data_IF_536414346355
#
_entry.id   IF_536414346355
#
_cell.length_a   1.000
_cell.length_b   1.000
_cell.length_c   1.000
_cell.angle_alpha   90.00
_cell.angle_beta   90.00
_cell.angle_gamma   90.00
#
_symmetry.space_group_name_H-M   'P 1'
#
loop_
_entity.id
_entity.type
_entity.pdbx_description
1 polymer ?
#
# COMPACT_ATOMS: atom_id res chain seq x y z
N UNK A 1 -33.84 2.36 4.04
CA UNK A 1 -32.84 1.64 3.26
C UNK A 1 -32.76 2.26 2.16
N UNK A 2 -33.74 2.88 1.47
CA UNK A 2 -33.69 3.83 0.26
C UNK A 2 -33.41 5.09 -0.04
N UNK A 3 -33.46 6.23 1.66
CA UNK A 3 -32.85 6.99 1.25
C UNK A 3 -31.12 6.73 1.32
N UNK A 4 -30.88 5.91 2.35
CA UNK A 4 -29.36 5.62 1.89
C UNK A 4 -28.75 5.57 0.95
N UNK A 5 -29.52 4.81 -0.30
CA UNK A 5 -29.07 4.60 -1.57
C UNK A 5 -28.77 5.61 -2.60
N UNK A 6 -30.16 6.39 -1.87
CA UNK A 6 -29.55 7.80 -3.00
C UNK A 6 -28.45 8.97 -2.37
N UNK A 7 -28.12 8.65 -1.31
CA UNK A 7 -27.01 9.14 -0.85
C UNK A 7 -25.60 8.88 -0.98
N UNK A 8 -26.01 7.50 -1.88
CA UNK A 8 -24.60 6.98 -2.19
C UNK A 8 -24.17 6.96 -3.73
N UNK A 9 -25.24 7.77 -4.28
CA UNK A 9 -25.83 7.94 -6.14
C UNK A 9 -24.89 8.79 -6.51
N UNK A 10 -24.04 9.62 -5.92
CA UNK A 10 -22.49 10.52 -6.01
C UNK A 10 -21.35 9.94 -5.91
N UNK A 11 -20.93 8.80 -5.04
CA UNK A 11 -20.03 7.94 -5.23
C UNK A 11 -20.10 6.92 -6.67
N UNK A 12 -20.78 6.93 -7.09
CA UNK A 12 -20.99 6.44 -8.53
C UNK A 12 -20.59 7.51 -9.44
N UNK A 13 -20.49 8.53 -9.36
CA UNK A 13 -19.75 9.71 -10.39
C UNK A 13 -18.12 9.60 -10.34
N UNK A 14 -18.25 9.29 -9.02
CA UNK A 14 -16.13 9.22 -8.31
C UNK A 14 -15.77 7.56 -8.80
N UNK A 15 -16.88 6.65 -8.86
CA UNK A 15 -16.52 5.49 -9.62
C UNK A 15 -16.92 5.11 -11.54
N UNK A 16 -17.39 5.96 -12.08
CA UNK A 16 -17.97 5.21 -13.27
C UNK A 16 -17.23 6.25 -14.34
N UNK A 17 -16.39 7.20 -13.74
CA UNK A 17 -15.47 7.96 -14.66
C UNK A 17 -14.13 7.56 -14.43
N UNK A 18 -13.84 6.41 -15.05
CA UNK A 18 -12.39 6.30 -15.42
C UNK A 18 -11.91 7.29 -16.42
N UNK A 19 -11.44 8.34 -15.60
CA UNK A 19 -10.44 9.26 -16.58
C UNK A 19 -10.60 10.92 -15.55
N UNK A 20 -10.21 10.62 -14.25
CA UNK A 20 -10.50 12.04 -13.36
C UNK A 20 -9.38 12.53 -14.32
N UNK A 21 -9.29 14.02 -15.17
CA UNK A 21 -8.22 14.84 -15.54
C UNK A 21 -8.39 15.74 -14.54
N UNK A 22 -7.26 16.23 -14.72
CA UNK A 22 -7.07 17.61 -13.61
C UNK A 22 -7.96 18.93 -14.05
N UNK A 23 -8.60 18.60 -14.55
CA UNK A 23 -10.08 19.72 -14.79
C UNK A 23 -11.25 19.34 -13.72
N UNK A 24 -11.45 17.92 -13.14
CA UNK A 24 -12.17 17.59 -12.63
C UNK A 24 -12.40 18.43 -10.93
N UNK A 25 -10.90 18.43 -10.74
CA UNK A 25 -10.72 19.32 -9.55
C UNK A 25 -10.82 20.82 -9.90
N UNK A 26 -10.98 21.50 -10.49
CA UNK A 26 -11.20 22.82 -11.03
C UNK A 26 -12.91 22.86 -11.08
N UNK A 27 -13.60 21.59 -11.14
CA UNK A 27 -15.43 22.09 -11.69
C UNK A 27 -15.85 22.97 -11.06
N UNK A 28 -16.44 23.58 -11.17
CA UNK A 28 -17.35 24.93 -10.39
C UNK A 28 -18.39 24.13 -9.43
N UNK A 29 -18.53 23.05 -9.66
CA UNK A 29 -19.46 22.29 -8.87
C UNK A 29 -18.35 21.09 -7.67
N UNK A 30 -17.72 21.24 -7.53
CA UNK A 30 -16.75 20.25 -6.86
C UNK A 30 -16.29 21.83 -5.89
N UNK A 31 -15.84 22.92 -6.49
CA UNK A 31 -15.50 23.89 -5.98
C UNK A 31 -17.07 25.38 -5.31
N UNK A 32 -17.84 24.93 -5.23
CA UNK A 32 -19.32 25.60 -4.74
C UNK A 32 -19.58 24.54 -3.79
N UNK A 33 -19.35 23.14 -3.82
CA UNK A 33 -19.49 22.14 -2.42
C UNK A 33 -18.95 22.89 -1.16
N UNK A 34 -19.31 23.25 -0.40
CA UNK A 34 -18.45 23.59 0.85
C UNK A 34 -18.47 22.11 1.95
N UNK A 35 -19.23 21.00 1.13
CA UNK A 35 -19.77 19.81 1.98
C UNK A 35 -18.29 18.57 1.59
N UNK A 36 -17.80 18.88 0.30
CA UNK A 36 -16.59 17.89 -0.10
C UNK A 36 -15.52 18.34 0.00
N UNK A 37 -14.56 19.40 0.55
CA UNK A 37 -13.74 19.60 0.87
C UNK A 37 -13.32 19.43 2.05
N UNK A 38 -14.65 19.76 3.19
CA UNK A 38 -14.56 19.65 4.58
C UNK A 38 -14.63 18.00 4.62
N UNK A 39 -15.39 17.32 3.91
CA UNK A 39 -15.34 15.88 3.75
C UNK A 39 -13.79 15.35 3.63
N UNK A 40 -13.62 15.67 2.75
CA UNK A 40 -12.13 15.34 2.34
C UNK A 40 -11.05 15.71 3.59
N UNK A 41 -11.11 16.64 3.56
CA UNK A 41 -10.20 17.27 4.93
C UNK A 41 -10.36 16.59 6.35
N UNK A 42 -11.89 16.45 6.92
CA UNK A 42 -12.44 15.42 7.71
C UNK A 42 -11.69 14.15 7.52
N UNK A 43 -11.83 13.50 6.82
CA UNK A 43 -11.06 12.21 6.17
C UNK A 43 -9.74 12.40 6.52
N UNK A 44 -8.87 13.43 5.82
CA UNK A 44 -7.48 13.15 6.03
C UNK A 44 -7.55 13.29 7.47
N UNK A 45 -7.91 14.44 8.30
CA UNK A 45 -8.22 14.80 9.77
C UNK A 45 -8.21 13.53 10.63
N UNK A 46 -9.24 12.57 10.18
CA UNK A 46 -9.64 11.52 11.02
C UNK A 46 -8.20 10.11 10.65
N UNK A 47 -7.79 10.37 9.71
CA UNK A 47 -6.65 9.63 9.30
C UNK A 47 -5.59 10.22 10.02
N UNK A 48 -5.04 10.91 9.97
CA UNK A 48 -3.97 11.45 10.79
C UNK A 48 -4.34 11.29 12.63
N UNK A 49 -5.53 11.27 12.91
CA UNK A 49 -5.91 11.06 14.64
C UNK A 49 -6.38 9.75 14.32
N UNK A 50 -6.36 9.02 13.64
CA UNK A 50 -5.96 7.11 13.74
C UNK A 50 -4.68 6.64 13.09
N UNK A 51 -3.84 7.31 13.01
CA UNK A 51 -2.53 7.29 12.69
C UNK A 51 -1.77 7.71 14.23
N UNK A 52 -1.99 8.00 15.14
CA UNK A 52 -1.35 8.52 15.92
C UNK A 52 -1.76 7.07 17.39
N UNK A 53 -0.61 6.14 17.25
CA UNK A 53 -0.49 5.23 18.48
C UNK A 53 0.79 5.81 19.39
N UNK A 54 0.52 5.34 20.71
CA UNK A 54 1.33 5.42 21.58
C UNK A 54 2.92 4.81 21.49
N UNK A 55 3.40 4.77 20.16
CA UNK A 55 4.44 3.91 19.97
C UNK A 55 5.06 4.79 18.99
N UNK A 56 6.85 4.93 18.50
CA UNK A 56 7.30 5.53 17.09
C UNK A 56 6.93 4.33 16.19
N UNK A 57 6.14 4.61 15.66
CA UNK A 57 5.90 4.22 13.97
C UNK A 57 6.30 5.65 13.16
N UNK A 58 7.39 5.28 12.18
CA UNK A 58 7.85 6.59 11.57
C UNK A 58 6.92 7.53 10.97
N UNK A 59 7.46 9.05 11.09
CA UNK A 59 6.81 10.04 10.91
C UNK A 59 6.15 10.29 9.78
N UNK A 60 6.12 9.41 9.00
CA UNK A 60 6.37 9.10 7.27
C UNK A 60 5.19 8.04 6.08
N UNK A 61 4.83 7.23 7.03
CA UNK A 61 3.88 6.70 6.27
C UNK A 61 2.59 6.96 6.05
N UNK A 62 3.31 7.06 3.67
CA UNK A 62 1.71 7.78 3.37
C UNK A 62 0.54 7.45 3.62
N UNK A 63 -0.44 8.48 4.15
CA UNK A 63 -1.72 8.17 4.60
C UNK A 63 -3.11 7.73 3.83
N UNK A 64 -2.51 7.36 2.60
CA UNK A 64 -3.41 6.55 1.39
C UNK A 64 -2.84 5.16 1.73
N UNK A 65 -2.02 4.45 2.51
CA UNK A 65 -1.44 2.93 2.20
C UNK A 65 -2.72 2.19 2.79
N UNK A 66 -3.41 2.75 3.89
CA UNK A 66 -4.68 1.91 4.54
C UNK A 66 -5.67 1.90 3.81
N UNK A 67 -5.58 2.58 2.76
CA UNK A 67 -6.76 2.42 1.49
C UNK A 67 -6.43 1.51 0.46
N UNK A 68 -5.24 1.20 0.34
CA UNK A 68 -5.09 0.03 -0.19
C UNK A 68 -4.68 -1.29 -0.28
N UNK A 69 -4.06 -0.92 1.32
CA UNK A 69 -3.15 -3.15 1.79
C UNK A 69 -4.43 -2.44 3.43
N UNK A 70 -5.24 -3.46 3.29
CA UNK A 70 -6.30 -3.56 4.17
C UNK A 70 -5.92 -4.14 5.72
N UNK A 71 -4.75 -4.75 5.57
CA UNK A 71 -3.51 -4.84 7.05
C UNK A 71 -3.27 -3.68 7.78
N UNK A 72 -2.88 -2.11 6.82
CA UNK A 72 -2.43 -0.96 7.66
C UNK A 72 -3.38 -0.10 8.08
N UNK A 73 -5.05 -0.84 8.43
CA UNK A 73 -6.17 -0.35 8.97
C UNK A 73 -6.31 -0.28 10.17
N UNK A 74 -6.32 1.08 10.77
CA UNK A 74 -6.67 0.85 12.22
C UNK A 74 -7.66 -0.16 12.81
N UNK A 75 -7.53 -0.35 14.39
CA UNK A 75 -8.34 -1.62 14.40
C UNK A 75 -9.83 -1.13 14.58
N UNK A 76 -10.39 0.43 15.18
CA UNK A 76 -11.46 1.27 14.94
C UNK A 76 -12.36 1.05 13.63
N UNK A 77 -11.33 0.74 12.37
CA UNK A 77 -12.28 1.06 11.29
C UNK A 77 -13.10 -0.16 10.10
N UNK A 78 -12.57 -1.07 11.59
CA UNK A 78 -13.32 -2.59 11.27
C UNK A 78 -14.70 -2.78 12.11
N UNK A 79 -14.86 -1.72 12.92
CA UNK A 79 -16.46 -1.30 13.50
C UNK A 79 -17.45 -0.84 12.11
N UNK A 80 -18.58 -1.49 12.21
CA UNK A 80 -19.27 -1.52 11.26
C UNK A 80 -19.61 -0.02 11.37
N UNK A 81 -20.01 0.64 12.55
CA UNK A 81 -20.64 1.82 13.17
C UNK A 81 -18.96 3.23 12.84
N UNK A 82 -17.94 2.78 12.17
CA UNK A 82 -17.15 3.39 11.82
C UNK A 82 -17.53 4.09 10.21
N UNK A 83 -17.30 5.54 10.53
CA UNK A 83 -17.60 6.31 9.14
C UNK A 83 -16.33 6.17 7.53
N UNK A 84 -14.98 4.91 7.72
CA UNK A 84 -14.43 4.45 7.27
C UNK A 84 -14.91 3.05 6.63
N UNK A 85 -15.35 2.54 7.43
CA UNK A 85 -15.91 0.93 7.31
C UNK A 85 -16.22 0.94 6.03
N UNK A 86 -17.04 2.00 5.22
CA UNK A 86 -17.92 1.71 4.48
C UNK A 86 -16.95 1.74 2.58
N UNK A 87 -16.34 3.06 3.30
CA UNK A 87 -15.45 3.56 2.22
C UNK A 87 -14.18 2.51 2.00
N UNK A 88 -13.30 2.02 3.46
CA UNK A 88 -12.39 1.16 2.97
C UNK A 88 -13.24 -0.39 2.36
N UNK A 89 -14.81 -0.76 2.77
CA UNK A 89 -15.12 -2.04 2.16
C UNK A 89 -15.15 -1.59 0.39
N UNK A 90 -15.81 -0.28 -0.04
CA UNK A 90 -15.65 -0.27 -1.42
C UNK A 90 -14.41 -0.19 -1.77
N UNK A 91 -13.56 0.14 -1.69
CA UNK A 91 -11.77 0.31 -2.01
C UNK A 91 -10.99 -0.96 -1.96
N UNK A 92 -12.12 -2.46 -1.02
CA UNK A 92 -11.43 -3.50 -1.15
C UNK A 92 -12.05 -4.54 -2.02
N UNK A 93 -13.26 -3.92 -2.99
CA UNK A 93 -14.01 -4.57 -3.98
C UNK A 93 -13.50 -4.36 -4.78
N UNK A 94 -12.89 -2.93 -5.26
CA UNK A 94 -12.10 -3.07 -6.58
C UNK A 94 -11.01 -3.40 -7.11
N UNK A 95 -11.17 -3.44 -7.89
CA UNK A 95 -10.03 -4.85 -8.86
C UNK A 95 -8.68 -4.23 -8.98
N UNK A 96 -7.79 -5.19 -7.97
CA UNK A 96 -6.44 -4.50 -7.84
C UNK A 96 -5.21 -5.53 -8.53
N UNK A 97 -4.88 -4.60 -9.37
CA UNK A 97 -4.21 -5.33 -10.20
C UNK A 97 -2.83 -4.21 -10.65
N UNK A 98 -1.27 -5.72 -9.60
CA UNK A 98 -0.26 -4.26 -9.55
C UNK A 98 0.89 -4.54 -10.34
N UNK A 99 0.82 -5.44 -11.37
CA UNK A 99 1.25 -6.25 -12.32
C UNK A 99 2.61 -5.03 -13.21
N UNK A 100 1.92 -4.29 -13.58
CA UNK A 100 2.34 -2.79 -13.86
C UNK A 100 2.88 -1.88 -13.23
N UNK A 101 2.92 -2.01 -12.03
CA UNK A 101 3.45 -0.77 -10.72
C UNK A 101 4.57 -0.66 -10.63
N UNK A 102 5.04 0.63 -10.82
CA UNK A 102 6.65 0.51 -10.46
C UNK A 102 6.76 1.61 -9.54
N UNK A 103 7.57 0.76 -7.97
CA UNK A 103 7.30 1.63 -7.00
C UNK A 103 8.83 1.90 -6.55
N UNK A 104 8.99 2.79 -5.76
CA UNK A 104 10.83 3.30 -5.41
C UNK A 104 10.92 1.93 -4.13
N UNK A 105 11.97 1.97 -3.70
CA UNK A 105 12.28 1.20 -2.08
C UNK A 105 11.31 1.64 -1.06
N UNK A 106 11.79 2.66 -1.07
CA UNK A 106 10.88 3.59 0.24
C UNK A 106 9.35 3.14 0.46
N UNK A 107 8.66 3.13 -0.67
CA UNK A 107 7.44 2.49 -0.92
C UNK A 107 7.39 1.51 -0.19
N UNK A 108 8.07 0.85 -1.00
CA UNK A 108 7.99 -1.17 -0.77
C UNK A 108 8.39 -1.23 0.19
N UNK A 109 9.17 -0.54 1.42
CA UNK A 109 9.85 -1.10 2.78
C UNK A 109 8.20 -0.92 3.79
N UNK A 110 6.75 -0.11 3.50
CA UNK A 110 5.97 0.02 4.51
C UNK A 110 5.13 -0.84 4.12
N UNK A 111 5.19 -1.71 2.91
CA UNK A 111 4.28 -2.69 2.52
C UNK A 111 4.20 -3.90 3.12
N UNK A 112 2.55 -4.07 3.46
CA UNK A 112 3.12 -5.73 4.41
C UNK A 112 3.33 -7.12 3.56
N UNK A 113 3.92 -8.03 4.50
CA UNK A 113 4.48 -9.08 3.85
C UNK A 113 3.62 -9.86 2.86
N UNK A 114 2.24 -9.61 3.31
CA UNK A 114 0.97 -10.07 2.33
C UNK A 114 0.88 -9.81 0.84
N UNK A 115 1.25 -8.74 0.94
CA UNK A 115 1.09 -8.03 -0.75
C UNK A 115 1.95 -7.64 -1.56
N UNK A 116 3.14 -8.31 -1.06
CA UNK A 116 4.16 -8.53 -1.79
C UNK A 116 4.71 -9.87 -2.66
N UNK A 117 3.67 -10.83 -1.82
CA UNK A 117 3.96 -12.24 -2.36
C UNK A 117 2.30 -12.68 -3.18
N UNK A 118 3.02 -13.54 -4.64
CA UNK A 118 2.30 -14.30 -4.70
C UNK A 118 2.30 -15.78 -4.05
N UNK A 119 0.99 -16.42 -3.77
CA UNK A 119 1.05 -17.14 -2.72
C UNK A 119 0.82 -18.65 -3.67
N UNK A 120 2.00 -19.20 -3.98
CA UNK A 120 2.36 -20.52 -4.40
C UNK A 120 0.73 -21.67 -3.55
N UNK A 121 -0.43 -21.75 -4.30
CA UNK A 121 -1.13 -22.50 -3.93
C UNK A 121 -1.08 -24.13 -3.22
N UNK A 122 0.43 -24.45 -2.78
CA UNK A 122 1.02 -25.44 -1.88
C UNK A 122 1.74 -25.10 -0.41
N UNK A 123 2.22 -23.50 -0.41
CA UNK A 123 2.67 -23.16 1.09
C UNK A 123 1.52 -22.32 1.47
N UNK A 124 1.35 -21.93 2.38
CA UNK A 124 0.87 -21.54 3.72
C UNK A 124 2.26 -20.50 4.45
N UNK A 125 1.90 -19.37 4.18
CA UNK A 125 2.46 -18.45 5.55
C UNK A 125 1.63 -18.29 7.04
N UNK A 126 2.62 -18.04 8.41
CA UNK A 126 1.54 -17.96 9.14
C UNK A 126 0.32 -16.46 8.98
N UNK A 127 -0.41 -16.31 9.42
CA UNK A 127 -0.74 -14.87 9.54
C UNK A 127 -0.14 -13.79 9.96
N UNK A 128 0.62 -14.03 11.29
CA UNK A 128 1.70 -13.12 12.02
C UNK A 128 2.60 -13.15 10.86
N UNK A 129 3.36 -13.65 10.57
CA UNK A 129 4.27 -13.21 9.14
C UNK A 129 4.07 -12.11 7.91
N UNK A 130 2.92 -12.80 7.51
CA UNK A 130 1.76 -12.09 6.10
C UNK A 130 1.71 -10.51 6.85
N UNK A 131 1.01 -10.20 8.25
CA UNK A 131 1.36 -8.66 8.98
C UNK A 131 2.78 -7.98 8.91
N UNK A 132 3.90 -8.43 9.06
CA UNK A 132 4.94 -7.87 9.15
C UNK A 132 5.27 -6.85 7.68
N UNK A 133 5.76 -6.02 8.13
CA UNK A 133 5.82 -4.59 6.81
C UNK A 133 7.11 -5.15 6.25
N UNK A 134 7.60 -4.91 5.00
CA UNK A 134 8.74 -5.57 3.90
C UNK A 134 10.17 -5.04 4.49
N UNK A 135 9.67 -3.78 5.18
CA UNK A 135 11.25 -3.62 6.24
C UNK A 135 11.38 -4.27 7.14
N UNK A 136 10.85 -5.41 7.51
CA UNK A 136 11.38 -6.42 8.94
C UNK A 136 12.06 -7.39 7.71
N UNK A 137 11.82 -7.81 6.46
CA UNK A 137 12.39 -8.77 6.35
C UNK A 137 13.82 -8.10 4.89
N UNK A 138 13.48 -6.94 4.67
CA UNK A 138 14.34 -6.67 3.37
C UNK A 138 15.16 -5.01 3.73
N UNK A 139 16.13 -4.38 3.20
CA UNK A 139 16.84 -3.45 3.66
C UNK A 139 16.82 -2.66 2.02
N UNK A 140 17.33 -1.59 2.09
CA UNK A 140 17.96 -0.33 1.28
C UNK A 140 19.06 -0.49 1.10
N UNK A 141 19.96 -0.96 -0.04
CA UNK A 141 21.49 -1.04 0.15
C UNK A 141 21.17 0.91 -0.18
N UNK A 142 22.38 1.73 0.47
CA UNK A 142 22.73 2.91 0.84
C UNK A 142 23.25 2.79 -0.52
N UNK A 143 24.33 2.07 -1.12
CA UNK A 143 25.21 2.24 -2.55
C UNK A 143 24.33 2.38 -4.12
N UNK A 144 23.65 1.21 -4.07
CA UNK A 144 22.88 1.32 -5.40
C UNK A 144 21.13 1.39 -5.17
N UNK A 145 21.18 1.97 -3.69
CA UNK A 145 19.29 2.19 -3.78
C UNK A 145 18.54 1.09 -4.01
N UNK A 146 18.42 -0.13 -4.12
CA UNK A 146 18.18 -1.52 -4.13
C UNK A 146 17.80 -2.17 -3.05
N UNK A 147 16.33 -2.99 -2.69
CA UNK A 147 16.09 -3.54 -1.83
C UNK A 147 16.71 -4.69 -1.76
N UNK A 148 17.40 -5.16 -0.90
CA UNK A 148 18.31 -6.53 -0.36
C UNK A 148 17.88 -7.43 0.49
N UNK A 149 17.30 -8.69 0.82
CA UNK A 149 17.53 -9.17 2.19
C UNK A 149 18.12 -8.74 3.02
N UNK A 150 17.49 -8.68 4.79
CA UNK A 150 18.59 -8.77 5.84
C UNK A 150 19.44 -9.74 5.81
N UNK A 151 20.75 -9.58 5.88
CA UNK A 151 21.18 -10.98 6.36
C UNK A 151 20.78 -10.90 7.88
N UNK A 152 21.38 -12.54 8.78
CA UNK A 152 20.87 -12.72 10.42
C UNK A 152 21.06 -11.85 11.52
N UNK A 153 22.08 -10.78 11.01
CA UNK A 153 22.55 -9.79 12.16
C UNK A 153 21.52 -8.79 12.15
N UNK A 154 21.16 -8.51 10.71
CA UNK A 154 20.08 -7.20 10.57
C UNK A 154 18.78 -7.37 11.17
N UNK A 155 18.40 -8.50 11.44
CA UNK A 155 17.23 -9.14 11.55
C UNK A 155 17.14 -8.74 13.23
N UNK A 156 16.56 -7.01 13.88
CA UNK A 156 16.10 -7.24 14.95
C UNK A 156 14.66 -7.43 15.26
N UNK A 157 13.46 -7.68 14.09
CA UNK A 157 12.17 -6.98 15.41
C UNK A 157 12.03 -8.63 14.36
N UNK A 158 11.12 -9.49 15.16
CA UNK A 158 10.70 -11.10 15.30
C UNK A 158 11.51 -11.65 14.47
N UNK A 159 13.19 -12.29 14.96
CA UNK A 159 13.71 -13.04 14.19
C UNK A 159 13.22 -14.42 13.12
N UNK A 160 12.58 -15.06 14.50
CA UNK A 160 12.37 -16.58 14.34
C UNK A 160 11.28 -16.37 12.95
N UNK A 161 10.21 -15.19 13.07
CA UNK A 161 9.08 -15.18 12.10
C UNK A 161 9.72 -14.60 10.32
N UNK A 162 10.33 -13.73 10.31
CA UNK A 162 11.58 -13.33 9.47
C UNK A 162 12.43 -14.17 8.69
N UNK A 163 13.20 -14.92 9.48
CA UNK A 163 13.76 -15.60 9.21
C UNK A 163 13.01 -17.22 8.19
N UNK A 164 11.98 -17.38 8.72
CA UNK A 164 10.76 -18.29 7.74
C UNK A 164 10.57 -17.66 6.67
N UNK A 165 10.29 -16.48 6.29
CA UNK A 165 9.82 -15.83 5.65
C UNK A 165 10.80 -16.02 4.78
N UNK A 166 11.85 -15.49 4.87
CA UNK A 166 13.59 -15.43 3.80
C UNK A 166 13.57 -16.57 3.46
N UNK A 167 13.43 -17.66 4.51
CA UNK A 167 13.90 -19.44 3.76
C UNK A 167 13.12 -19.71 3.20
N UNK A 168 11.58 -19.27 3.28
CA UNK A 168 10.45 -19.84 2.38
C UNK A 168 10.47 -18.67 0.77
N UNK A 169 11.22 -17.88 1.19
CA UNK A 169 11.65 -16.78 -0.49
C UNK A 169 12.66 -17.69 -1.15
N UNK A 170 13.94 -18.09 -0.48
CA UNK A 170 14.96 -19.02 -0.70
C UNK A 170 14.39 -20.02 -1.47
N UNK A 171 13.50 -20.96 -0.86
CA UNK A 171 13.29 -22.35 -0.78
C UNK A 171 12.52 -22.70 -2.47
N UNK A 172 12.35 -21.14 -2.70
CA UNK A 172 11.07 -20.90 -3.85
C UNK A 172 9.73 -21.28 -3.47
N UNK A 173 9.22 -21.56 -2.24
CA UNK A 173 8.01 -21.74 -1.79
C UNK A 173 6.79 -20.70 -2.26
N UNK A 174 7.67 -19.31 -2.25
CA UNK A 174 6.23 -18.05 -2.40
C UNK A 174 7.44 -17.50 -3.38
N UNK A 175 6.47 -16.91 -4.34
CA UNK A 175 6.92 -15.71 -5.38
C UNK A 175 6.81 -14.18 -4.92
N UNK A 176 7.61 -13.31 -5.15
CA UNK A 176 7.37 -12.05 -4.83
C UNK A 176 6.49 -11.29 -5.80
N UNK A 177 5.47 -10.57 -5.62
CA UNK A 177 5.16 -9.57 -7.01
C UNK A 177 5.87 -8.76 -7.41
N UNK A 178 5.27 -8.68 -9.02
CA UNK A 178 6.48 -7.69 -10.28
C UNK A 178 6.84 -6.44 -9.47
N UNK A 179 5.79 -5.64 -8.89
CA UNK A 179 6.28 -4.52 -8.21
C UNK A 179 7.21 -4.35 -7.35
N UNK A 180 7.15 -4.99 -6.27
CA UNK A 180 8.32 -5.53 -5.44
C UNK A 180 9.36 -6.24 -5.84
N UNK A 181 9.23 -7.05 -6.73
CA UNK A 181 10.89 -7.94 -7.37
C UNK A 181 11.70 -6.51 -8.03
N UNK A 182 10.90 -5.97 -8.88
CA UNK A 182 11.33 -4.59 -9.29
C UNK A 182 12.06 -3.41 -8.35
N UNK A 183 11.66 -3.14 -7.01
CA UNK A 183 12.71 -2.39 -5.99
C UNK A 183 13.78 -3.57 -5.87
N UNK A 184 14.05 -5.12 -6.09
CA UNK A 184 15.45 -5.56 -5.69
C UNK A 184 16.02 -5.28 -6.89
N UNK A 185 15.57 -5.04 -8.18
CA UNK A 185 16.92 -4.85 -8.83
C UNK A 185 17.74 -3.71 -8.71
N UNK A 186 18.89 -3.49 -9.36
CA UNK A 186 19.45 -1.82 -9.07
C UNK A 186 18.76 -1.15 -10.37
N UNK A 187 18.86 0.38 -9.97
CA UNK A 187 18.38 1.12 -11.13
C UNK A 187 18.76 1.33 -12.32
N UNK A 188 20.07 0.84 -12.41
CA UNK A 188 21.21 1.20 -13.25
C UNK A 188 20.96 -0.29 -15.04
N UNK A 189 20.41 -1.35 -13.82
CA UNK A 189 19.43 -2.43 -14.81
C UNK A 189 18.19 -2.65 -15.05
N UNK A 190 17.48 -1.49 -14.66
CA UNK A 190 16.07 -1.76 -14.92
C UNK A 190 15.46 -1.94 -16.48
N UNK A 191 16.45 -1.68 -17.59
CA UNK A 191 16.49 -1.84 -18.89
C UNK A 191 16.81 -3.36 -19.16
N UNK A 192 17.38 -4.08 -18.74
CA UNK A 192 17.27 -5.76 -18.66
C UNK A 192 16.69 -6.44 -18.17
N UNK A 193 15.60 -5.68 -17.68
CA UNK A 193 14.42 -6.69 -16.73
C UNK A 193 13.31 -6.92 -17.49
N UNK A 194 12.83 -7.92 -16.99
CA UNK A 194 11.44 -8.14 -17.93
C UNK A 194 10.28 -8.55 -17.34
N UNK A 195 8.89 -7.60 -17.67
CA UNK A 195 9.56 -6.84 -18.66
C UNK A 195 10.46 -5.28 -18.38
N UNK A 196 11.10 -4.54 -19.18
CA UNK A 196 11.75 -3.22 -19.00
C UNK A 196 11.02 -2.36 -18.30
N UNK A 197 11.98 -1.35 -17.16
CA UNK A 197 10.43 -0.57 -16.26
C UNK A 197 11.62 1.31 -16.47
N UNK A 198 11.13 2.04 -16.29
CA UNK A 198 11.72 3.08 -15.52
C UNK A 198 11.35 3.50 -14.39
N UNK A 199 12.51 3.54 -13.29
CA UNK A 199 13.13 3.07 -11.87
C UNK A 199 12.39 4.76 -11.35
N UNK A 200 11.45 4.63 -10.29
CA UNK A 200 11.16 6.01 -9.78
C UNK A 200 12.63 6.42 -8.83
N UNK A 201 12.92 7.40 -8.99
CA UNK A 201 14.24 8.12 -9.10
C UNK A 201 13.94 8.81 -7.33
N UNK A 202 12.59 9.24 -6.79
CA UNK A 202 12.83 10.20 -5.74
C UNK A 202 12.70 9.08 -4.52
N UNK A 203 13.29 9.50 -3.40
CA UNK A 203 13.48 9.12 -2.19
C UNK A 203 11.87 8.97 -1.41
N UNK A 204 11.39 9.96 -1.92
CA UNK A 204 9.77 10.09 -1.17
C UNK A 204 9.35 8.80 -1.27
N UNK A 205 7.91 8.62 -0.14
CA UNK A 205 7.09 7.32 -0.06
C UNK A 205 6.11 7.84 -1.22
N UNK A 206 5.92 7.37 -2.12
CA UNK A 206 4.70 7.66 -3.21
C UNK A 206 3.84 6.26 -3.41
N UNK A 207 2.54 6.47 -3.27
CA UNK A 207 1.67 5.84 -2.90
C UNK A 207 0.58 6.08 -4.02
N UNK A 208 1.00 7.20 -5.12
CA UNK A 208 -0.30 8.08 -6.03
C UNK A 208 0.63 6.36 -7.49
N UNK A 209 1.42 5.81 -7.37
CA UNK A 209 2.05 4.42 -8.43
C UNK A 209 0.91 3.35 -8.19
N UNK A 210 0.37 3.32 -7.08
CA UNK A 210 -1.12 2.26 -7.02
C UNK A 210 -2.23 2.39 -7.57
N UNK A 211 -2.86 4.09 -7.91
CA UNK A 211 -3.72 4.16 -8.16
C UNK A 211 -4.21 4.76 -9.77
#
# INVERSE_FOLDING_TARGET
IQQSTLQLRWLLLLLSHFHLSSEFWYSKELTSSIVLPLLADYLIHLVEISMRPPQPVALGSDFHLPFLFSSLRPLLSKDRGHLLFLLYQAMDALPKNFSTVVINPETAMHIPLEFIINPIRTFQLRPSILKLPASSAYIIDSEFHFTRPRSNIEIAQSPRLVKMFLKAARDGHLQLTPFFLRTCIAQFLAHLASPAYIPVLHHNIDVSQFV
#
